data_IF_239800330170
#
_entry.id   IF_239800330170
#
_cell.length_a   1.000
_cell.length_b   1.000
_cell.length_c   1.000
_cell.angle_alpha   90.00
_cell.angle_beta   90.00
_cell.angle_gamma   90.00
#
_symmetry.space_group_name_H-M   'P 1'
#
loop_
_entity.id
_entity.type
_entity.pdbx_description
1 polymer ?
#
# COMPACT_ATOMS: atom_id res chain seq x y z
N UNK A 1 -43.22 -2.11 37.06
CA UNK A 1 -44.31 -2.59 36.21
C UNK A 1 -44.01 -1.91 34.92
N UNK A 2 -43.70 -2.18 33.57
CA UNK A 2 -44.31 -1.32 32.50
C UNK A 2 -43.75 -1.43 31.09
N UNK A 3 -42.27 -2.23 31.47
CA UNK A 3 -41.51 -2.18 30.42
C UNK A 3 -41.54 -3.72 29.27
N UNK A 4 -42.18 -4.48 29.85
CA UNK A 4 -42.94 -5.37 29.17
C UNK A 4 -44.05 -5.30 27.97
N UNK A 5 -44.41 -3.72 27.89
CA UNK A 5 -45.57 -3.36 27.17
C UNK A 5 -44.79 -2.19 25.83
N UNK A 6 -43.78 -1.88 26.34
CA UNK A 6 -42.96 -1.06 25.47
C UNK A 6 -42.24 -1.89 24.40
N UNK A 7 -41.77 -3.18 24.59
CA UNK A 7 -41.49 -4.55 23.81
C UNK A 7 -42.05 -5.15 22.57
N UNK A 8 -43.50 -4.99 23.36
CA UNK A 8 -44.31 -6.10 22.33
C UNK A 8 -44.85 -5.02 21.67
N UNK A 9 -44.83 -3.43 21.46
CA UNK A 9 -45.51 -2.76 20.70
C UNK A 9 -44.49 -2.29 19.54
N UNK A 10 -43.02 -3.00 19.45
CA UNK A 10 -42.05 -2.68 18.92
C UNK A 10 -42.11 -3.82 17.61
N UNK A 11 -42.36 -4.87 18.35
CA UNK A 11 -42.20 -6.24 17.26
C UNK A 11 -43.85 -6.61 16.46
N UNK A 12 -44.62 -5.67 16.95
CA UNK A 12 -45.75 -5.71 15.88
C UNK A 12 -45.43 -4.71 14.68
N UNK A 13 -44.86 -3.52 15.22
CA UNK A 13 -44.66 -2.65 13.91
C UNK A 13 -43.39 -3.20 12.82
N UNK A 14 -42.79 -4.07 13.34
CA UNK A 14 -42.15 -4.64 12.64
C UNK A 14 -42.64 -5.74 11.89
N UNK A 15 -43.72 -6.38 11.85
CA UNK A 15 -44.33 -7.39 10.97
C UNK A 15 -45.25 -7.15 10.40
N UNK A 16 -45.79 -6.05 10.24
CA UNK A 16 -46.51 -5.17 8.95
C UNK A 16 -46.10 -5.18 8.11
N UNK A 17 -44.61 -4.68 7.81
CA UNK A 17 -44.12 -3.99 6.43
C UNK A 17 -43.22 -5.06 5.69
N UNK A 18 -43.81 -6.58 5.86
CA UNK A 18 -43.05 -8.01 5.10
C UNK A 18 -44.60 -8.58 3.82
N UNK A 19 -45.92 -7.67 3.89
CA UNK A 19 -46.87 -8.30 3.15
C UNK A 19 -47.79 -7.27 2.21
N UNK A 20 -46.52 -6.64 1.22
CA UNK A 20 -47.39 -5.96 0.12
C UNK A 20 -45.94 -5.71 -0.99
N UNK A 21 -45.38 -6.81 -1.37
CA UNK A 21 -44.47 -6.73 -2.53
C UNK A 21 -44.97 -7.77 -3.26
N UNK A 22 -45.35 -8.77 -3.43
CA UNK A 22 -45.73 -9.60 -4.31
C UNK A 22 -46.70 -9.42 -4.85
N UNK A 23 -46.96 -9.15 -5.78
CA UNK A 23 -47.62 -9.24 -7.04
C UNK A 23 -47.10 -8.02 -8.52
N UNK A 24 -45.96 -8.07 -8.91
CA UNK A 24 -46.10 -7.35 -10.24
C UNK A 24 -44.51 -7.61 -10.87
N UNK A 25 -45.11 -8.88 -11.38
CA UNK A 25 -44.61 -9.76 -12.04
C UNK A 25 -45.46 -10.22 -13.03
N UNK A 26 -46.20 -9.35 -13.57
CA UNK A 26 -47.82 -9.81 -14.64
C UNK A 26 -46.87 -10.19 -15.90
N UNK A 27 -47.04 -11.14 -16.57
CA UNK A 27 -46.77 -11.57 -17.68
C UNK A 27 -46.25 -10.32 -18.89
N UNK A 28 -44.64 -10.48 -19.57
CA UNK A 28 -44.37 -10.21 -20.74
C UNK A 28 -43.38 -11.17 -21.60
N UNK A 29 -43.68 -11.91 -22.40
CA UNK A 29 -43.14 -11.81 -23.89
C UNK A 29 -41.24 -12.07 -23.28
N UNK A 30 -41.01 -13.44 -23.28
CA UNK A 30 -39.44 -13.71 -24.23
C UNK A 30 -39.40 -13.33 -25.19
N UNK A 31 -38.99 -12.13 -25.57
CA UNK A 31 -38.18 -11.84 -26.88
C UNK A 31 -36.67 -12.92 -26.75
N UNK A 32 -36.76 -13.29 -28.30
CA UNK A 32 -35.67 -13.97 -28.55
C UNK A 32 -34.46 -12.81 -28.25
N UNK A 33 -33.76 -13.60 -27.78
CA UNK A 33 -32.28 -12.92 -27.30
C UNK A 33 -31.89 -12.13 -28.72
N UNK A 34 -31.30 -10.91 -28.48
CA UNK A 34 -30.41 -10.64 -30.10
C UNK A 34 -28.98 -11.74 -30.12
N UNK A 35 -28.70 -12.07 -31.22
CA UNK A 35 -27.79 -12.74 -31.64
C UNK A 35 -26.62 -11.71 -31.89
N UNK A 36 -25.50 -11.68 -31.00
CA UNK A 36 -24.15 -11.05 -30.91
C UNK A 36 -23.84 -11.51 -32.01
N UNK A 37 -23.69 -10.67 -33.00
CA UNK A 37 -22.38 -10.96 -33.84
C UNK A 37 -21.19 -11.73 -33.74
N UNK A 38 -20.81 -13.15 -34.27
CA UNK A 38 -20.03 -13.50 -34.08
C UNK A 38 -18.53 -12.58 -34.33
N UNK A 39 -17.64 -12.15 -33.21
CA UNK A 39 -16.55 -11.26 -33.40
C UNK A 39 -15.51 -12.74 -33.92
N UNK A 40 -15.11 -11.93 -34.67
CA UNK A 40 -14.13 -13.37 -35.47
C UNK A 40 -13.09 -13.28 -34.60
N UNK A 41 -12.75 -14.66 -34.03
CA UNK A 41 -11.67 -15.19 -33.19
C UNK A 41 -10.51 -14.46 -33.96
N UNK A 42 -9.74 -13.55 -32.95
CA UNK A 42 -8.53 -13.00 -33.39
C UNK A 42 -7.58 -14.34 -33.72
N UNK A 43 -7.04 -14.10 -35.11
CA UNK A 43 -5.89 -15.27 -35.16
C UNK A 43 -4.86 -14.64 -34.07
N UNK A 44 -4.51 -15.62 -33.32
CA UNK A 44 -3.38 -15.40 -32.55
C UNK A 44 -1.96 -14.92 -33.39
N UNK A 45 -2.42 -13.88 -33.81
CA UNK A 45 -0.70 -13.56 -34.15
C UNK A 45 0.82 -13.42 -33.38
N UNK A 46 0.67 -14.33 -33.04
CA UNK A 46 2.21 -13.99 -32.54
C UNK A 46 2.98 -13.10 -32.75
N UNK A 47 3.34 -11.43 -32.85
CA UNK A 47 3.79 -10.65 -32.80
C UNK A 47 3.56 -10.31 -31.28
N UNK A 48 4.11 -10.20 -30.65
CA UNK A 48 4.32 -9.97 -28.88
C UNK A 48 4.98 -8.71 -29.23
N UNK A 49 4.03 -7.66 -29.51
CA UNK A 49 4.20 -6.17 -29.17
C UNK A 49 5.46 -6.32 -28.39
N UNK A 50 6.57 -5.62 -29.25
CA UNK A 50 7.62 -5.07 -28.47
C UNK A 50 7.10 -4.64 -26.88
N UNK A 51 7.64 -5.14 -26.20
CA UNK A 51 7.29 -4.54 -24.42
C UNK A 51 7.91 -3.99 -24.34
N UNK A 52 7.22 -2.15 -24.93
CA UNK A 52 8.85 -1.33 -24.69
C UNK A 52 8.82 -1.09 -23.55
N UNK A 53 9.75 -1.38 -22.54
CA UNK A 53 9.89 -1.03 -21.40
C UNK A 53 9.60 0.72 -20.97
N UNK A 54 8.41 0.78 -20.32
CA UNK A 54 8.13 1.95 -19.70
C UNK A 54 9.47 1.93 -19.31
N UNK A 55 10.22 3.21 -19.81
CA UNK A 55 10.97 4.41 -18.75
C UNK A 55 11.06 4.69 -18.15
N UNK A 56 10.68 4.54 -16.33
CA UNK A 56 9.97 4.99 -15.59
C UNK A 56 9.36 4.20 -14.05
N UNK A 57 9.54 3.03 -14.09
CA UNK A 57 9.23 2.03 -12.97
C UNK A 57 10.64 1.65 -13.04
N UNK A 58 11.50 2.12 -13.13
CA UNK A 58 12.88 1.50 -12.30
C UNK A 58 12.61 1.19 -11.23
N UNK A 59 12.72 -0.28 -10.74
CA UNK A 59 12.37 -0.35 -9.60
C UNK A 59 13.51 -0.07 -8.55
N UNK A 60 13.08 0.66 -7.60
CA UNK A 60 13.90 1.24 -6.77
C UNK A 60 15.11 0.70 -5.98
N UNK A 61 16.47 0.30 -6.27
CA UNK A 61 17.38 -0.11 -5.92
C UNK A 61 17.69 -0.08 -4.66
N UNK A 62 18.39 -0.73 -3.47
CA UNK A 62 18.83 -0.77 -2.65
C UNK A 62 20.44 0.07 -2.51
N UNK A 63 20.95 0.41 -3.52
CA UNK A 63 21.88 1.31 -3.35
C UNK A 63 21.07 2.77 -3.51
N UNK A 64 19.79 2.95 -4.29
CA UNK A 64 19.77 4.05 -4.13
C UNK A 64 19.25 4.77 -2.78
N UNK A 65 18.38 3.96 -1.95
CA UNK A 65 18.02 4.11 -0.20
C UNK A 65 19.26 4.18 0.14
N UNK A 66 21.14 3.48 0.31
CA UNK A 66 21.85 3.64 0.86
C UNK A 66 22.44 5.07 0.36
N UNK A 67 22.32 5.36 -1.16
CA UNK A 67 22.65 6.88 -1.36
C UNK A 67 22.18 8.10 -0.27
N UNK A 68 20.75 7.71 -0.73
CA UNK A 68 19.93 8.57 0.09
C UNK A 68 20.06 8.85 1.57
N UNK A 69 20.88 7.71 2.05
CA UNK A 69 20.74 7.71 3.89
C UNK A 69 21.89 8.34 3.89
N UNK A 70 22.57 7.85 3.26
CA UNK A 70 24.23 8.92 3.41
C UNK A 70 23.63 10.50 2.74
N UNK A 71 23.16 10.83 2.14
CA UNK A 71 22.55 12.29 2.24
C UNK A 71 21.72 12.71 2.87
N UNK A 72 21.14 12.30 3.44
CA UNK A 72 20.61 12.90 5.10
C UNK A 72 21.72 12.45 6.08
N UNK A 73 22.53 11.83 6.17
CA UNK A 73 23.69 11.66 6.84
C UNK A 73 24.84 13.41 6.85
N UNK A 74 24.82 13.28 5.62
CA UNK A 74 25.84 14.29 5.47
C UNK A 74 25.30 16.08 5.58
N UNK A 75 24.42 15.93 5.20
CA UNK A 75 23.36 17.21 6.07
C UNK A 75 23.02 16.95 7.29
N UNK A 76 22.83 16.09 8.17
CA UNK A 76 23.07 16.02 9.72
C UNK A 76 24.38 16.58 10.28
N UNK A 77 25.42 16.30 9.71
CA UNK A 77 26.71 16.36 9.85
C UNK A 77 26.97 17.92 9.49
N UNK A 78 26.55 17.90 8.43
CA UNK A 78 26.66 19.80 8.47
C UNK A 78 25.60 20.98 9.46
N UNK A 79 24.85 20.06 9.78
CA UNK A 79 23.84 20.78 10.44
C UNK A 79 22.58 21.61 9.23
N UNK A 80 22.42 21.12 8.39
CA UNK A 80 21.41 21.78 7.30
C UNK A 80 20.18 21.05 7.06
N UNK A 81 19.39 21.47 8.13
CA UNK A 81 18.05 20.56 8.30
C UNK A 81 17.32 21.08 7.57
N UNK A 82 17.30 22.21 6.78
CA UNK A 82 16.57 21.71 5.56
C UNK A 82 16.66 20.73 4.28
N UNK A 83 17.93 20.43 4.14
CA UNK A 83 18.16 19.31 3.29
C UNK A 83 17.67 18.09 3.86
N UNK A 84 18.01 18.06 5.36
CA UNK A 84 18.02 16.68 5.94
C UNK A 84 16.18 16.29 5.84
N UNK A 85 15.28 17.18 6.26
CA UNK A 85 14.16 17.33 6.49
C UNK A 85 13.34 16.86 4.77
N UNK A 86 13.83 17.30 3.73
CA UNK A 86 13.78 17.10 2.59
C UNK A 86 14.42 15.70 1.79
N UNK A 87 15.60 15.25 2.44
CA UNK A 87 16.08 14.05 1.82
C UNK A 87 15.45 12.46 2.62
N UNK A 88 14.87 13.26 3.85
CA UNK A 88 13.74 12.11 4.78
C UNK A 88 12.46 11.77 4.38
N UNK A 89 11.91 12.96 4.10
CA UNK A 89 10.80 12.64 3.01
C UNK A 89 10.92 12.17 1.40
N UNK A 90 12.04 12.60 0.87
CA UNK A 90 12.46 11.31 -0.25
C UNK A 90 12.59 10.26 -0.09
N UNK A 91 13.15 9.36 1.26
CA UNK A 91 13.82 8.46 1.52
C UNK A 91 12.18 7.84 2.00
N UNK A 92 11.26 8.32 2.27
CA UNK A 92 10.03 7.72 2.86
C UNK A 92 9.05 7.39 1.49
N UNK A 93 9.66 8.07 0.55
CA UNK A 93 8.72 7.97 -0.60
C UNK A 93 9.56 7.05 -2.06
N UNK A 94 10.60 7.22 -1.80
CA UNK A 94 11.67 5.89 -2.03
C UNK A 94 11.23 4.33 -1.48
N UNK A 95 11.23 4.69 -0.34
CA UNK A 95 10.50 3.19 0.72
C UNK A 95 9.23 2.58 0.16
N UNK A 96 8.30 3.31 -0.24
CA UNK A 96 6.95 2.99 -0.65
C UNK A 96 7.12 2.42 -2.20
N UNK A 97 8.23 2.57 -3.00
CA UNK A 97 8.57 1.93 -4.00
C UNK A 97 9.62 0.95 -3.63
N UNK A 98 10.39 0.44 -2.73
CA UNK A 98 11.16 -0.24 -2.49
C UNK A 98 10.18 -1.59 -2.38
N UNK A 99 9.75 -2.37 -3.14
CA UNK A 99 9.26 -3.78 -3.35
C UNK A 99 10.96 -5.13 -2.92
N UNK A 100 11.54 -5.17 -1.73
CA UNK A 100 12.25 -6.46 -1.90
C UNK A 100 11.76 -7.68 -2.47
N UNK A 101 12.21 -8.15 -3.14
CA UNK A 101 12.15 -9.57 -4.20
C UNK A 101 11.78 -10.55 -3.35
N UNK A 102 11.20 -10.65 -1.95
CA UNK A 102 11.31 -12.08 -1.26
C UNK A 102 9.71 -12.17 -0.66
N UNK A 103 9.03 -12.98 -0.94
CA UNK A 103 7.63 -13.26 -0.80
C UNK A 103 7.05 -13.80 0.26
N UNK A 104 7.92 -13.97 1.45
CA UNK A 104 7.96 -14.18 2.38
C UNK A 104 8.13 -13.32 4.01
N UNK A 105 6.82 -14.20 4.86
CA UNK A 105 6.46 -12.91 6.01
C UNK A 105 7.58 -12.53 7.00
N UNK A 106 9.05 -12.85 6.84
CA UNK A 106 10.35 -12.28 7.49
C UNK A 106 10.32 -10.72 7.31
N UNK A 107 10.47 -10.86 5.47
CA UNK A 107 10.50 -9.58 4.58
C UNK A 107 9.51 -8.38 5.19
N UNK A 108 8.39 -8.59 5.50
CA UNK A 108 6.92 -7.88 6.16
C UNK A 108 7.69 -7.47 7.41
N UNK A 109 8.06 -8.19 8.07
CA UNK A 109 8.48 -7.79 9.99
C UNK A 109 10.01 -7.21 10.22
N UNK A 110 10.04 -6.84 8.42
CA UNK A 110 11.67 -6.30 8.33
C UNK A 110 11.56 -5.03 7.94
N UNK A 111 10.41 -5.22 6.95
CA UNK A 111 9.90 -3.87 6.85
C UNK A 111 9.04 -2.90 7.46
N UNK A 112 8.65 -3.55 8.85
CA UNK A 112 7.53 -2.99 9.69
C UNK A 112 9.01 -2.46 10.48
N UNK A 113 9.96 -2.83 11.06
CA UNK A 113 11.05 -2.69 12.09
C UNK A 113 11.66 -1.55 10.94
N UNK A 114 11.42 -1.10 9.57
CA UNK A 114 12.27 -0.33 8.81
C UNK A 114 11.22 1.16 9.21
N UNK A 115 9.76 1.12 8.83
CA UNK A 115 9.16 1.95 8.94
C UNK A 115 9.11 2.80 10.51
N UNK A 116 9.47 1.95 11.45
CA UNK A 116 9.27 2.35 12.81
C UNK A 116 10.75 3.11 13.00
N UNK A 117 11.98 2.81 12.61
CA UNK A 117 13.09 3.22 12.29
C UNK A 117 12.93 4.37 11.98
N UNK A 118 12.08 4.47 10.84
CA UNK A 118 12.03 5.78 9.50
C UNK A 118 11.16 6.68 10.30
N UNK A 119 10.33 6.45 11.09
CA UNK A 119 9.18 7.57 11.91
C UNK A 119 9.98 7.83 12.91
N UNK A 120 11.17 7.57 13.53
CA UNK A 120 11.42 8.07 14.85
C UNK A 120 12.86 9.10 13.94
N UNK A 121 13.49 8.53 12.81
CA UNK A 121 14.49 9.42 12.11
C UNK A 121 13.38 10.81 11.97
N UNK A 122 11.79 10.39 11.33
CA UNK A 122 11.59 12.24 10.76
C UNK A 122 11.04 12.62 12.08
N UNK A 123 10.76 12.20 13.31
CA UNK A 123 10.58 12.94 14.75
C UNK A 123 12.21 13.46 14.84
N UNK A 124 13.05 12.90 14.88
CA UNK A 124 14.10 13.30 15.52
C UNK A 124 14.93 14.47 14.37
N UNK A 125 15.04 14.31 12.56
CA UNK A 125 14.87 15.10 12.02
C UNK A 125 13.86 16.87 12.20
N UNK A 126 12.82 16.30 12.66
CA UNK A 126 11.77 17.94 13.51
C UNK A 126 12.22 18.33 14.23
N UNK A 127 12.79 17.54 15.25
CA UNK A 127 13.32 17.93 16.36
C UNK A 127 15.24 18.51 16.39
N UNK A 128 15.57 18.41 15.42
CA UNK A 128 16.74 18.76 15.04
C UNK A 128 18.05 18.11 16.23
N UNK A 129 17.37 17.14 16.26
CA UNK A 129 18.13 15.98 17.61
C UNK A 129 19.64 15.06 16.81
N UNK A 130 20.70 16.02 16.45
CA UNK A 130 21.56 15.67 15.78
C UNK A 130 22.10 13.95 15.86
N UNK A 131 22.40 13.81 17.21
CA UNK A 131 23.09 12.70 17.69
C UNK A 131 22.29 11.14 17.66
N UNK A 132 20.83 11.37 17.79
CA UNK A 132 19.32 10.44 17.11
C UNK A 132 19.29 10.31 15.97
N UNK A 133 19.63 11.63 15.12
CA UNK A 133 19.05 11.38 13.42
C UNK A 133 20.23 10.23 13.21
N UNK A 134 21.85 10.55 13.80
CA UNK A 134 22.47 9.83 13.03
C UNK A 134 22.56 8.38 13.29
N UNK A 135 22.08 7.69 14.98
CA UNK A 135 22.18 6.66 15.24
C UNK A 135 20.87 5.76 14.66
N UNK A 136 19.39 6.62 14.37
CA UNK A 136 18.65 6.20 13.16
C UNK A 136 19.01 5.61 11.75
N UNK A 137 19.89 6.61 11.24
CA UNK A 137 20.51 6.37 10.02
C UNK A 137 21.18 5.19 10.02
N UNK A 138 21.91 4.85 11.26
CA UNK A 138 22.86 3.92 10.88
C UNK A 138 21.83 2.48 10.96
N UNK A 139 20.96 2.66 11.82
CA UNK A 139 19.58 1.64 12.39
C UNK A 139 18.67 1.28 11.14
N UNK A 140 18.66 2.42 10.08
CA UNK A 140 17.97 1.80 8.79
C UNK A 140 18.98 1.33 7.75
N UNK A 141 20.26 1.49 7.80
CA UNK A 141 20.99 0.56 6.87
C UNK A 141 21.32 -0.32 7.28
N UNK A 142 21.49 -0.93 8.96
CA UNK A 142 21.62 -2.52 9.75
C UNK A 142 19.97 -2.63 8.49
N UNK A 143 19.53 -2.22 8.90
CA UNK A 143 17.78 -3.14 8.94
C UNK A 143 18.04 -2.99 6.76
N UNK A 144 18.23 -2.51 6.40
CA UNK A 144 18.13 -2.53 4.75
C UNK A 144 19.02 -3.77 4.57
N UNK A 145 20.47 -3.71 5.29
CA UNK A 145 21.50 -5.23 5.22
C UNK A 145 20.84 -6.17 5.63
N UNK A 146 19.87 -6.06 6.78
CA UNK A 146 19.33 -7.37 6.97
C UNK A 146 18.03 -7.99 6.06
N UNK A 147 17.32 -6.89 5.16
CA UNK A 147 16.38 -7.14 4.58
C UNK A 147 17.29 -8.34 3.42
N UNK A 148 18.66 -7.89 3.20
CA UNK A 148 19.00 -7.84 1.69
C UNK A 148 20.15 -9.41 2.34
N UNK A 149 20.51 -9.67 3.41
CA UNK A 149 21.65 -10.45 4.35
C UNK A 149 20.69 -12.00 4.58
N UNK A 150 19.48 -11.48 4.24
CA UNK A 150 18.09 -12.90 4.43
C UNK A 150 17.47 -12.67 3.44
N UNK A 151 18.12 -13.09 2.15
CA UNK A 151 17.24 -13.25 0.94
C UNK A 151 17.42 -14.97 1.06
N UNK A 152 16.09 -15.29 2.01
CA UNK A 152 15.75 -16.56 2.11
C UNK A 152 16.98 -17.70 1.55
N UNK A 153 17.61 -18.87 2.62
CA UNK A 153 17.69 -19.88 2.47
C UNK A 153 16.27 -20.23 2.59
#
# INVERSE_FOLDING_TARGET
MNHKKTVSVICFLILSLTISGCNWFGDNQTRPAPVRPRIATPIPNTEQAPTKKIPGTTKLTEKQLLERIEKVETAAKKGDWSVCNRETNLLGTDMTRYSPSTTDGKSLMNIATFDSTYAKLQADVKSKNRPAVIRDLQKLRDDLKRIKNNPQS
#
